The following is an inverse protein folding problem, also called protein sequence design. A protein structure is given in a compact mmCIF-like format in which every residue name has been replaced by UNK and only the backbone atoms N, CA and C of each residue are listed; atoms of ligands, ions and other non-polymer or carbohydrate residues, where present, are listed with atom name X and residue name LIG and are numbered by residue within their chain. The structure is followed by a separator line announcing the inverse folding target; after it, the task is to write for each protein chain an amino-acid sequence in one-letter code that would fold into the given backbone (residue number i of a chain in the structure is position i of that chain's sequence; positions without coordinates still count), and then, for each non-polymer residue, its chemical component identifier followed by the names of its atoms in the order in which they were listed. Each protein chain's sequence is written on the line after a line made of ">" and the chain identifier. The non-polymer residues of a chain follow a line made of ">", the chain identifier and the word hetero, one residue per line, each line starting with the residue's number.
data_IF_967562384260
#
_entry.id   IF_967562384260
#
_cell.length_a   1.000
_cell.length_b   1.000
_cell.length_c   1.000
_cell.angle_alpha   90.00
_cell.angle_beta   90.00
_cell.angle_gamma   90.00
#
_symmetry.space_group_name_H-M   'P 1'
#
loop_
_entity.id
_entity.type
_entity.pdbx_description
1 polymer ?
#
# COMPACT_ATOMS: atom_id res chain seq x y z
N UNK A 1 54.40 -9.06 69.86
CA UNK A 1 55.19 -8.48 68.52
C UNK A 1 54.60 -8.68 67.45
N UNK A 2 54.67 -7.88 66.34
CA UNK A 2 54.22 -8.11 64.88
C UNK A 2 52.60 -7.53 65.21
N UNK A 3 52.65 -6.65 64.22
CA UNK A 3 51.41 -6.02 63.75
C UNK A 3 51.27 -6.16 62.20
N UNK A 4 50.47 -6.33 61.99
CA UNK A 4 49.98 -6.95 60.63
C UNK A 4 48.98 -5.75 60.48
N UNK A 5 49.22 -4.92 59.49
CA UNK A 5 48.47 -3.89 58.50
C UNK A 5 47.37 -4.32 57.95
N UNK A 6 46.09 -3.98 57.56
CA UNK A 6 45.66 -4.34 56.58
C UNK A 6 45.51 -3.49 55.88
N UNK A 7 45.51 -3.12 54.93
CA UNK A 7 45.09 -2.09 53.57
C UNK A 7 43.97 -2.78 53.19
N UNK A 8 42.77 -1.50 53.46
CA UNK A 8 41.56 -1.62 52.32
C UNK A 8 41.50 -1.02 51.29
N UNK A 9 41.72 -1.67 50.62
CA UNK A 9 41.46 -1.53 49.22
C UNK A 9 39.61 -1.23 48.99
N UNK A 10 39.21 -0.16 48.79
CA UNK A 10 38.20 0.46 48.54
C UNK A 10 38.25 0.54 46.99
N UNK A 11 37.11 -0.79 46.48
CA UNK A 11 37.17 -0.63 45.08
C UNK A 11 35.57 0.70 44.78
N UNK A 12 35.84 2.00 44.29
CA UNK A 12 35.11 2.49 43.69
C UNK A 12 34.42 1.83 42.89
N UNK A 13 32.69 1.63 42.79
CA UNK A 13 31.98 0.94 41.66
C UNK A 13 31.56 2.24 41.01
N UNK A 14 31.60 3.05 40.75
CA UNK A 14 31.44 4.02 39.23
C UNK A 14 29.76 2.77 38.62
N UNK A 15 28.75 2.97 39.58
CA UNK A 15 27.95 2.88 38.26
C UNK A 15 27.48 3.76 37.76
N UNK A 16 27.43 3.41 36.24
CA UNK A 16 27.22 4.31 35.30
C UNK A 16 26.01 3.78 34.61
N UNK A 17 24.72 4.47 35.32
CA UNK A 17 23.49 4.50 35.51
C UNK A 17 22.74 4.93 34.05
N UNK A 18 23.18 4.01 33.45
CA UNK A 18 22.80 4.03 31.74
C UNK A 18 21.20 4.69 31.85
N UNK A 19 20.71 5.45 32.19
CA UNK A 19 19.30 5.52 32.33
C UNK A 19 18.42 5.68 30.39
N UNK A 20 18.63 4.92 30.20
CA UNK A 20 17.81 4.41 28.58
C UNK A 20 16.54 5.12 29.51
N UNK A 21 16.17 6.42 29.04
CA UNK A 21 14.77 6.95 29.21
C UNK A 21 14.01 6.30 28.00
N UNK A 22 13.14 5.29 28.02
CA UNK A 22 12.30 4.94 27.48
C UNK A 22 11.84 6.35 27.30
N UNK A 23 11.75 7.25 26.22
CA UNK A 23 10.72 8.25 26.41
C UNK A 23 9.53 7.78 25.67
N UNK A 24 8.51 7.58 26.01
CA UNK A 24 7.26 7.24 25.93
C UNK A 24 7.44 8.01 24.37
N UNK A 25 7.34 7.93 23.39
CA UNK A 25 7.04 8.95 22.13
C UNK A 25 5.14 9.03 21.72
N UNK A 26 4.98 10.29 22.71
CA UNK A 26 3.72 10.62 22.41
C UNK A 26 2.93 10.40 20.79
N UNK A 27 1.91 9.30 20.42
CA UNK A 27 1.45 9.74 19.27
C UNK A 27 1.54 10.77 18.87
N UNK A 28 2.21 10.85 17.28
CA UNK A 28 2.25 12.07 16.58
C UNK A 28 0.92 12.49 16.33
N UNK A 29 0.32 13.55 15.94
CA UNK A 29 -0.90 14.46 15.16
C UNK A 29 -0.50 14.04 13.67
N UNK A 30 -1.64 13.74 12.86
CA UNK A 30 -1.82 13.82 11.55
C UNK A 30 -0.76 15.17 11.31
N UNK A 31 -0.94 16.26 11.71
CA UNK A 31 -0.18 17.49 11.38
C UNK A 31 1.24 17.92 11.16
N UNK A 32 1.71 16.63 12.41
CA UNK A 32 2.89 16.43 12.75
C UNK A 32 3.41 15.33 11.81
N UNK A 33 2.98 14.38 11.31
CA UNK A 33 3.41 13.10 10.20
C UNK A 33 3.04 13.92 8.81
N UNK A 34 2.16 14.88 8.03
CA UNK A 34 2.36 15.70 7.44
C UNK A 34 3.34 16.78 7.14
N UNK A 35 3.76 16.65 8.23
CA UNK A 35 5.20 17.87 8.20
C UNK A 35 6.33 16.88 8.04
N UNK A 36 6.35 15.33 8.76
CA UNK A 36 7.29 15.01 8.95
C UNK A 36 7.92 14.11 7.38
N UNK A 37 6.84 13.82 6.57
CA UNK A 37 6.85 13.27 5.54
C UNK A 37 7.99 13.69 4.66
N UNK A 38 7.68 15.57 4.54
CA UNK A 38 8.37 16.01 3.59
C UNK A 38 9.65 16.84 4.12
N UNK A 39 10.61 16.46 5.12
CA UNK A 39 11.36 16.60 5.73
C UNK A 39 12.76 16.10 5.02
N UNK A 40 13.49 16.88 5.25
CA UNK A 40 15.22 16.30 4.78
C UNK A 40 15.76 14.74 5.43
N UNK A 41 15.19 14.78 6.55
CA UNK A 41 15.50 13.72 7.56
C UNK A 41 15.03 12.47 7.52
N UNK A 42 15.60 11.30 7.31
CA UNK A 42 15.26 10.19 6.37
C UNK A 42 14.24 9.42 7.41
N UNK A 43 14.91 9.72 9.05
CA UNK A 43 13.86 9.43 9.97
C UNK A 43 12.86 9.66 10.21
N UNK A 44 12.77 11.25 10.12
CA UNK A 44 11.11 11.94 9.84
C UNK A 44 10.13 11.27 9.12
N UNK A 45 10.92 11.15 7.80
CA UNK A 45 10.25 11.01 6.77
C UNK A 45 9.46 9.25 6.83
N UNK A 46 10.33 8.15 7.33
CA UNK A 46 9.90 7.11 7.75
C UNK A 46 8.61 7.31 8.75
N UNK A 47 9.14 7.83 9.46
CA UNK A 47 7.74 8.10 10.71
C UNK A 47 6.49 8.79 10.48
N UNK A 48 6.97 10.10 9.48
CA UNK A 48 5.54 10.41 8.80
C UNK A 48 5.05 9.79 7.86
N UNK A 49 5.71 8.85 7.13
CA UNK A 49 4.98 7.94 6.34
C UNK A 49 4.34 7.04 7.04
N UNK A 50 4.54 6.22 7.84
CA UNK A 50 3.81 4.71 8.93
C UNK A 50 2.67 5.43 9.45
N UNK A 51 2.87 7.09 10.01
CA UNK A 51 1.56 7.60 11.02
C UNK A 51 0.76 8.06 9.98
N UNK A 52 0.83 8.51 8.56
CA UNK A 52 -0.08 8.51 7.92
C UNK A 52 -1.10 7.30 7.81
N UNK A 53 -0.75 6.23 8.08
CA UNK A 53 -1.35 4.97 7.48
C UNK A 53 -1.86 5.23 8.23
N UNK A 54 -1.82 5.52 9.61
CA UNK A 54 -2.25 5.15 10.95
C UNK A 54 -3.73 6.51 11.24
N UNK A 55 -3.83 7.25 10.96
CA UNK A 55 -4.16 9.16 10.99
C UNK A 55 -4.41 9.97 10.07
N UNK A 56 -4.12 9.16 8.30
CA UNK A 56 -3.99 9.94 7.21
C UNK A 56 -5.44 10.07 6.74
N UNK A 57 -6.57 10.55 6.60
CA UNK A 57 -7.30 11.33 5.39
C UNK A 57 -6.74 10.51 4.00
N UNK A 58 -7.68 10.39 3.19
CA UNK A 58 -8.33 9.91 1.90
C UNK A 58 -7.54 11.02 1.20
N UNK A 59 -7.50 12.62 1.68
CA UNK A 59 -6.71 13.43 0.85
C UNK A 59 -5.16 13.76 0.97
N UNK A 60 -4.91 12.80 1.87
CA UNK A 60 -3.34 12.81 2.33
C UNK A 60 -2.57 11.52 0.96
N UNK A 61 -3.44 11.04 0.68
CA UNK A 61 -3.19 10.07 -0.34
C UNK A 61 -1.92 10.51 -1.49
N UNK A 62 -2.17 11.45 -1.67
CA UNK A 62 -1.24 12.12 -2.86
C UNK A 62 0.18 12.15 -2.13
N UNK A 63 0.63 12.49 -1.22
CA UNK A 63 1.64 12.78 -0.28
C UNK A 63 2.19 11.22 -0.02
N UNK A 64 1.47 10.85 -0.04
CA UNK A 64 2.27 9.08 0.23
C UNK A 64 2.27 8.18 -1.27
N UNK A 65 1.74 8.66 -2.37
CA UNK A 65 1.78 8.12 -3.35
C UNK A 65 3.34 9.39 -3.79
N UNK A 66 3.44 10.16 -3.83
CA UNK A 66 4.96 11.14 -3.91
C UNK A 66 6.10 10.43 -3.09
N UNK A 67 5.76 9.83 -1.76
CA UNK A 67 6.60 9.00 -1.19
C UNK A 67 7.28 7.93 -1.87
N UNK A 68 6.28 7.50 -2.73
CA UNK A 68 6.74 5.94 -3.29
C UNK A 68 7.88 6.13 -4.27
N UNK A 69 8.19 6.87 -4.40
CA UNK A 69 10.00 6.86 -5.63
C UNK A 69 11.10 8.03 -4.11
N UNK A 70 10.69 7.94 -2.93
CA UNK A 70 11.53 8.07 -2.27
C UNK A 70 12.90 7.54 -2.05
N UNK A 71 13.97 8.51 -2.30
CA UNK A 71 15.34 7.34 -2.44
C UNK A 71 15.91 6.73 -0.94
N UNK A 72 14.74 6.80 -0.16
CA UNK A 72 15.31 5.63 0.79
C UNK A 72 14.17 4.79 0.77
N UNK A 73 14.41 3.40 0.75
CA UNK A 73 13.61 2.15 0.67
C UNK A 73 12.56 1.59 1.90
N UNK A 74 13.12 1.89 2.69
CA UNK A 74 12.15 2.01 4.24
C UNK A 74 10.83 3.23 3.88
N UNK A 75 11.24 4.27 3.13
CA UNK A 75 9.88 4.97 2.96
C UNK A 75 9.34 4.85 2.14
N UNK A 76 9.83 4.25 1.27
CA UNK A 76 8.90 3.79 -0.14
C UNK A 76 8.07 2.34 0.18
N UNK A 77 8.33 1.89 1.26
CA UNK A 77 7.64 0.46 1.77
C UNK A 77 6.67 0.99 2.84
N UNK A 78 7.19 2.13 3.54
CA UNK A 78 5.89 2.50 4.53
C UNK A 78 4.85 3.35 3.48
N UNK A 79 5.12 4.32 3.08
CA UNK A 79 4.54 4.74 2.25
C UNK A 79 3.21 3.92 0.99
N UNK A 80 3.88 2.63 0.97
CA UNK A 80 2.61 2.12 0.03
C UNK A 80 1.76 1.11 1.03
N UNK A 81 1.91 0.53 1.50
CA UNK A 81 1.66 0.70 3.20
C UNK A 81 0.08 0.92 3.17
N UNK A 82 1.39 2.71 3.65
CA UNK A 82 0.36 3.97 4.04
C UNK A 82 -1.19 4.27 3.34
N UNK A 83 -0.28 4.05 1.76
CA UNK A 83 -1.22 4.76 0.76
C UNK A 83 -2.90 3.39 0.86
N UNK A 84 -2.37 2.06 0.93
CA UNK A 84 -3.58 0.69 0.72
C UNK A 84 -4.45 1.26 1.76
N UNK A 85 -4.01 1.49 3.24
CA UNK A 85 -4.28 2.21 4.46
C UNK A 85 -5.51 3.04 4.19
N UNK A 86 -4.73 4.05 3.61
CA UNK A 86 -5.51 5.78 3.34
C UNK A 86 -6.61 5.31 2.48
N UNK A 87 -6.13 4.31 1.72
CA UNK A 87 -7.49 4.33 0.35
C UNK A 87 -8.19 3.49 0.88
N UNK A 88 -8.44 2.70 1.81
CA UNK A 88 -9.63 1.54 2.42
C UNK A 88 -9.95 2.50 3.19
N UNK A 89 -10.22 4.07 3.66
CA UNK A 89 -10.48 4.60 4.34
C UNK A 89 -11.83 5.39 3.89
N UNK A 90 -13.26 5.28 4.20
CA UNK A 90 -14.22 5.98 3.28
C UNK A 90 -14.92 6.97 4.34
N UNK A 91 -14.29 7.02 5.41
CA UNK A 91 -14.82 7.96 6.35
C UNK A 91 -16.37 8.27 6.77
N UNK A 92 -16.82 6.63 5.93
CA UNK A 92 -18.09 6.72 6.71
C UNK A 92 -18.33 5.43 7.63
N UNK A 93 -18.64 5.24 8.64
CA UNK A 93 -18.10 4.25 9.63
C UNK A 93 -19.14 2.86 8.73
N UNK A 94 -20.48 2.79 8.72
CA UNK A 94 -21.21 1.93 7.83
C UNK A 94 -20.90 1.59 6.57
N UNK A 95 -20.11 2.17 5.94
CA UNK A 95 -19.56 1.86 4.75
C UNK A 95 -18.18 1.24 4.90
N UNK A 96 -17.40 1.44 5.52
CA UNK A 96 -15.96 1.03 6.41
C UNK A 96 -16.53 -0.79 6.73
N UNK A 97 -17.98 -1.09 7.65
CA UNK A 97 -18.25 -1.88 8.25
C UNK A 97 -18.56 -3.00 6.99
N UNK A 98 -19.32 -2.60 6.20
CA UNK A 98 -19.85 -3.16 4.93
C UNK A 98 -18.03 -3.49 4.34
N UNK A 99 -17.54 -2.88 3.95
CA UNK A 99 -15.97 -3.46 4.04
C UNK A 99 -15.41 -4.07 3.96
N UNK A 100 -15.47 -4.31 5.48
CA UNK A 100 -14.76 -5.26 6.31
C UNK A 100 -15.70 -6.91 6.30
N UNK A 101 -16.79 -6.34 5.96
CA UNK A 101 -17.93 -7.99 5.50
C UNK A 101 -17.33 -8.25 3.91
N UNK A 102 -17.52 -7.70 3.00
CA UNK A 102 -17.22 -7.65 1.78
C UNK A 102 -15.88 -8.63 1.65
N UNK A 103 -14.72 -7.75 2.48
CA UNK A 103 -13.15 -8.81 2.66
C UNK A 103 -13.49 -10.30 2.94
N UNK A 104 -14.42 -9.86 4.14
CA UNK A 104 -14.47 -11.71 4.91
C UNK A 104 -14.81 -12.53 3.72
N UNK A 105 -16.30 -11.90 3.10
CA UNK A 105 -16.98 -12.90 1.80
C UNK A 105 -15.87 -13.09 1.01
N UNK A 106 -14.96 -12.20 -0.10
CA UNK A 106 -13.79 -12.43 -0.53
C UNK A 106 -13.12 -13.57 -0.14
N UNK A 107 -12.73 -13.69 0.93
CA UNK A 107 -11.42 -14.42 1.94
C UNK A 107 -12.14 -15.69 1.77
N UNK A 108 -13.41 -16.17 2.02
CA UNK A 108 -14.53 -17.27 2.12
C UNK A 108 -14.37 -17.76 0.90
N UNK A 109 -14.14 -16.98 -0.18
CA UNK A 109 -14.51 -17.59 -1.78
C UNK A 109 -15.88 -17.12 -2.00
N UNK A 110 -16.49 -16.50 -1.24
CA UNK A 110 -17.97 -15.81 -1.53
C UNK A 110 -17.96 -14.94 -2.31
N UNK A 111 -17.60 -14.92 -3.74
CA UNK A 111 -17.70 -14.33 -4.88
C UNK A 111 -18.82 -13.49 -5.24
N UNK A 112 -20.24 -14.10 -5.51
CA UNK A 112 -21.28 -13.33 -5.65
C UNK A 112 -22.12 -12.79 -4.38
N UNK A 113 -21.67 -13.42 -3.12
CA UNK A 113 -22.19 -12.43 -2.09
C UNK A 113 -21.09 -11.01 -1.65
N UNK A 114 -20.05 -11.15 -1.71
CA UNK A 114 -18.65 -9.82 -1.91
C UNK A 114 -19.41 -8.81 -2.95
N UNK A 115 -19.55 -9.24 -4.24
CA UNK A 115 -19.74 -8.29 -5.14
C UNK A 115 -21.47 -7.80 -4.91
N UNK A 116 -22.69 -8.22 -4.13
CA UNK A 116 -23.38 -7.69 -3.58
C UNK A 116 -23.07 -6.61 -2.39
N UNK A 117 -22.44 -7.31 -1.51
CA UNK A 117 -21.67 -6.13 -0.77
C UNK A 117 -21.20 -5.01 -0.96
N UNK A 118 -20.00 -4.78 -1.96
CA UNK A 118 -19.19 -4.06 -2.48
C UNK A 118 -20.33 -3.18 -3.73
N UNK A 119 -21.49 -3.69 -4.10
CA UNK A 119 -22.34 -2.88 -4.79
C UNK A 119 -23.10 -2.07 -3.98
N UNK A 120 -23.54 -2.25 -2.33
CA UNK A 120 -24.25 -1.37 -1.59
C UNK A 120 -23.16 -0.36 -1.28
N UNK A 121 -21.66 -0.41 -1.14
CA UNK A 121 -20.93 0.31 -0.71
C UNK A 121 -20.66 1.69 -1.98
N UNK A 122 -20.99 1.08 -3.19
CA UNK A 122 -20.94 1.67 -4.05
C UNK A 122 -22.17 2.74 -4.06
N UNK A 123 -23.53 2.02 -3.91
CA UNK A 123 -24.86 2.64 -4.09
C UNK A 123 -24.64 4.22 -2.88
N UNK A 124 -24.02 3.57 -1.45
CA UNK A 124 -24.01 4.49 -1.00
C UNK A 124 -23.11 5.52 -0.64
N UNK A 125 -22.29 5.23 -1.31
CA UNK A 125 -20.36 6.30 -1.60
C UNK A 125 -19.83 6.11 -2.99
N UNK A 126 -20.35 6.33 -3.90
CA UNK A 126 -20.34 5.89 -5.34
C UNK A 126 -19.18 6.80 -5.68
N UNK A 127 -18.73 7.74 -5.05
CA UNK A 127 -17.28 8.31 -4.97
C UNK A 127 -16.07 7.78 -4.10
N UNK A 128 -15.82 6.40 -3.44
CA UNK A 128 -15.33 5.70 -3.33
C UNK A 128 -14.61 4.98 -3.94
N UNK A 129 -13.71 5.66 -4.60
CA UNK A 129 -12.48 4.67 -5.82
C UNK A 129 -12.45 3.19 -5.15
N UNK A 130 -11.96 2.59 -3.97
CA UNK A 130 -11.65 1.39 -3.24
C UNK A 130 -13.02 -0.08 -3.47
N UNK A 131 -14.30 0.71 -2.75
CA UNK A 131 -15.10 0.45 -3.03
C UNK A 131 -15.13 -0.53 -4.63
N UNK A 132 -15.13 0.14 -6.04
CA UNK A 132 -14.86 -0.41 -6.63
C UNK A 132 -14.09 -0.72 -7.44
N UNK A 133 -12.46 -0.90 -6.90
CA UNK A 133 -11.83 -1.61 -7.09
C UNK A 133 -11.45 -2.98 -6.46
N UNK A 134 -12.26 -2.93 -5.47
CA UNK A 134 -12.42 -3.95 -4.67
C UNK A 134 -13.70 -5.31 -5.13
N UNK A 135 -14.54 -4.84 -5.75
CA UNK A 135 -15.50 -5.25 -6.78
C UNK A 135 -15.09 -5.83 -8.50
N UNK A 136 -13.96 -4.65 -8.68
CA UNK A 136 -13.45 -5.60 -9.77
C UNK A 136 -12.68 -6.38 -9.57
N UNK A 137 -12.24 -6.15 -8.37
CA UNK A 137 -11.19 -7.86 -8.43
C UNK A 137 -11.72 -8.58 -7.86
N UNK A 138 -13.26 -8.46 -7.18
CA UNK A 138 -14.31 -10.11 -7.03
C UNK A 138 -14.43 -10.62 -8.31
N UNK A 139 -14.87 -9.53 -9.62
CA UNK A 139 -14.98 -9.97 -10.88
C UNK A 139 -13.83 -10.75 -11.64
N UNK A 140 -12.76 -10.03 -11.01
CA UNK A 140 -11.46 -10.92 -11.97
C UNK A 140 -11.34 -12.25 -11.61
N UNK A 141 -11.15 -11.95 -10.30
CA UNK A 141 -11.32 -13.78 -9.81
C UNK A 141 -12.36 -14.60 -9.92
N UNK A 142 -13.91 -13.91 -10.73
CA UNK A 142 -15.00 -14.85 -10.77
C UNK A 142 -14.65 -15.25 -12.53
N UNK A 143 -13.90 -14.52 -13.31
CA UNK A 143 -13.57 -14.79 -14.71
C UNK A 143 -14.61 -13.33 -15.43
N UNK A 144 -15.36 -12.69 -15.43
CA UNK A 144 -15.97 -11.74 -15.55
C UNK A 144 -15.54 -10.60 -15.83
N UNK A 145 -14.24 -10.83 -17.17
CA UNK A 145 -13.63 -9.96 -17.34
C UNK A 145 -14.29 -8.32 -17.67
N UNK A 146 -15.04 -8.41 -18.33
CA UNK A 146 -15.62 -6.87 -18.79
C UNK A 146 -16.35 -6.22 -17.90
N UNK A 147 -16.84 -6.79 -16.65
CA UNK A 147 -17.57 -6.31 -15.18
C UNK A 147 -16.22 -5.81 -14.51
N UNK A 148 -14.76 -6.64 -14.62
CA UNK A 148 -13.70 -5.77 -14.14
C UNK A 148 -13.25 -4.70 -14.53
N UNK A 149 -12.83 -4.88 -16.03
CA UNK A 149 -12.82 -3.15 -16.53
C UNK A 149 -13.51 -2.56 -16.56
N UNK A 150 -14.48 -2.32 -16.32
CA UNK A 150 -15.71 -1.25 -16.44
C UNK A 150 -15.65 -0.70 -14.62
N UNK A 151 -15.44 -1.49 -13.47
CA UNK A 151 -15.23 -1.05 -12.35
C UNK A 151 -13.92 -0.33 -12.05
N UNK A 152 -12.74 -0.67 -13.01
CA UNK A 152 -11.25 -0.63 -13.14
C UNK A 152 -11.33 1.24 -13.97
N UNK A 153 -12.54 1.22 -14.67
CA UNK A 153 -12.77 2.43 -15.09
C UNK A 153 -13.28 3.47 -14.22
N UNK A 154 -14.03 2.95 -13.64
CA UNK A 154 -14.89 3.63 -12.11
C UNK A 154 -13.89 4.07 -11.37
N UNK A 155 -12.70 3.10 -10.82
CA UNK A 155 -11.60 3.44 -10.14
C UNK A 155 -10.75 5.21 -10.58
N UNK A 156 -10.49 4.45 -12.15
CA UNK A 156 -9.45 5.74 -12.68
C UNK A 156 -10.22 7.21 -12.91
N UNK A 157 -11.47 7.01 -12.73
CA UNK A 157 -12.10 8.27 -12.81
C UNK A 157 -12.10 9.17 -11.81
N UNK A 158 -12.06 8.26 -10.53
CA UNK A 158 -12.22 8.81 -9.07
C UNK A 158 -10.86 9.35 -8.59
N UNK A 159 -9.78 8.28 -8.87
CA UNK A 159 -8.25 7.86 -8.39
C UNK A 159 -7.57 7.22 -9.30
N UNK A 160 -7.13 8.84 -10.30
CA UNK A 160 -6.51 8.65 -11.50
C UNK A 160 -4.79 7.89 -11.18
N UNK A 161 -4.22 7.83 -9.85
CA UNK A 161 -2.95 7.51 -9.82
C UNK A 161 -3.25 6.03 -8.86
N UNK A 162 -4.40 5.30 -9.07
CA UNK A 162 -4.72 3.98 -8.11
C UNK A 162 -3.83 2.88 -9.05
N UNK A 163 -2.89 2.65 -8.67
CA UNK A 163 -1.41 2.00 -9.24
C UNK A 163 -2.19 0.55 -9.11
N UNK A 164 -3.32 -0.07 -8.18
CA UNK A 164 -3.81 -0.98 -8.13
C UNK A 164 -4.66 -1.93 -8.96
N UNK A 165 -5.56 -0.59 -9.62
CA UNK A 165 -6.09 -0.48 -10.62
C UNK A 165 -5.52 -0.50 -11.87
N UNK A 166 -4.40 -0.05 -12.30
CA UNK A 166 -4.07 -0.12 -13.11
C UNK A 166 -3.34 -1.50 -13.61
N UNK A 167 -2.83 -2.04 -12.24
CA UNK A 167 -2.02 -3.45 -12.27
C UNK A 167 -3.25 -4.09 -13.10
N UNK A 168 -4.56 -4.24 -12.12
CA UNK A 168 -5.61 -4.94 -12.23
C UNK A 168 -6.09 -5.29 -14.21
N UNK A 169 -6.00 -3.96 -14.46
CA UNK A 169 -6.07 -3.39 -16.39
C UNK A 169 -5.33 -4.60 -16.82
N UNK A 170 -4.14 -4.64 -15.93
CA UNK A 170 -3.00 -5.41 -16.80
C UNK A 170 -2.92 -6.79 -16.57
N UNK A 171 -3.28 -7.34 -15.78
CA UNK A 171 -3.90 -8.52 -15.50
C UNK A 171 -4.94 -9.23 -16.55
N UNK A 172 -6.19 -8.16 -16.51
CA UNK A 172 -7.17 -8.24 -16.78
C UNK A 172 -6.97 -8.39 -18.67
N UNK A 173 -5.96 -8.05 -19.33
CA UNK A 173 -5.71 -7.50 -20.69
C UNK A 173 -4.68 -9.06 -21.12
N UNK A 174 -3.93 -9.42 -19.64
CA UNK A 174 -3.30 -10.87 -20.31
C UNK A 174 -4.32 -11.96 -20.45
N UNK A 175 -5.12 -12.12 -19.09
CA UNK A 175 -6.02 -13.34 -19.15
C UNK A 175 -6.96 -13.26 -20.62
N UNK A 176 -7.79 -11.77 -21.37
CA UNK A 176 -7.79 -11.69 -22.54
C UNK A 176 -7.36 -11.50 -23.83
N UNK A 177 -5.74 -11.91 -23.66
CA UNK A 177 -4.81 -12.32 -24.81
C UNK A 177 -4.36 -11.20 -25.48
N UNK A 178 -4.46 -9.98 -24.68
CA UNK A 178 -4.13 -8.83 -25.20
C UNK A 178 -2.75 -8.17 -24.47
N UNK A 179 -1.54 -9.01 -24.72
CA UNK A 179 -0.74 -8.44 -23.85
C UNK A 179 0.01 -6.87 -24.23
N UNK A 180 -0.15 -6.62 -25.56
CA UNK A 180 0.28 -5.16 -25.83
C UNK A 180 -0.45 -3.99 -25.05
N UNK A 181 -1.58 -4.17 -24.52
CA UNK A 181 -2.75 -3.71 -23.58
C UNK A 181 -1.90 -3.84 -22.54
N UNK A 182 -1.74 -4.98 -21.69
CA UNK A 182 -1.21 -5.51 -20.63
C UNK A 182 -0.18 -4.43 -20.03
N UNK A 183 0.65 -4.32 -21.06
CA UNK A 183 2.14 -4.31 -20.95
C UNK A 183 1.90 -2.68 -20.79
N UNK A 184 0.84 -1.79 -21.34
CA UNK A 184 0.78 -0.59 -21.65
C UNK A 184 0.11 0.14 -20.24
N UNK A 185 -0.96 -1.01 -19.68
CA UNK A 185 -1.27 -0.51 -18.05
C UNK A 185 -0.15 -0.93 -17.12
N UNK A 186 0.71 -2.10 -17.13
CA UNK A 186 1.86 -1.94 -16.27
C UNK A 186 2.57 -1.30 -16.19
N UNK A 187 3.25 -0.73 -17.21
CA UNK A 187 4.52 0.32 -17.60
C UNK A 187 3.81 1.63 -16.54
N UNK A 188 1.98 2.11 -16.75
CA UNK A 188 1.56 3.01 -16.13
C UNK A 188 1.51 2.89 -14.70
N UNK A 189 1.54 1.76 -14.65
CA UNK A 189 1.33 1.52 -12.78
C UNK A 189 2.60 1.17 -11.92
N UNK A 190 3.88 1.42 -13.22
CA UNK A 190 5.05 1.39 -12.25
C UNK A 190 5.69 2.62 -12.13
N UNK A 191 4.84 3.27 -13.30
CA UNK A 191 5.21 4.60 -13.27
C UNK A 191 4.87 5.30 -11.94
N UNK A 192 3.81 5.05 -11.28
CA UNK A 192 3.43 5.57 -10.13
C UNK A 192 4.16 4.93 -8.76
N UNK A 193 3.71 3.80 -8.98
CA UNK A 193 4.77 2.92 -7.89
C UNK A 193 5.56 1.61 -8.68
N UNK A 194 7.27 2.22 -8.37
CA UNK A 194 7.80 1.61 -9.08
C UNK A 194 8.55 0.81 -8.21
N UNK A 195 7.64 0.22 -6.74
CA UNK A 195 7.70 -1.36 -5.81
C UNK A 195 7.64 -2.48 -6.45
N UNK A 196 6.24 -2.20 -7.34
CA UNK A 196 5.38 -3.43 -7.65
C UNK A 196 6.14 -4.34 -8.23
N UNK A 197 6.65 -5.73 -7.56
CA UNK A 197 8.01 -6.08 -7.93
C UNK A 197 7.39 -6.95 -9.10
N UNK A 198 5.99 -7.92 -8.69
CA UNK A 198 5.16 -8.39 -9.55
C UNK A 198 4.59 -7.96 -10.96
N UNK A 199 4.63 -6.97 -10.87
CA UNK A 199 4.16 -5.80 -12.07
C UNK A 199 5.87 -5.54 -13.25
N UNK A 200 6.56 -5.62 -12.48
CA UNK A 200 8.36 -5.37 -12.79
C UNK A 200 8.77 -6.69 -13.49
N UNK A 201 8.68 -7.90 -12.80
CA UNK A 201 8.96 -9.07 -13.49
C UNK A 201 8.26 -9.35 -14.70
N UNK A 202 6.74 -9.07 -15.03
CA UNK A 202 5.74 -9.31 -16.05
C UNK A 202 6.75 -9.01 -16.94
N UNK A 203 6.72 -7.65 -16.88
CA UNK A 203 7.14 -7.19 -18.34
C UNK A 203 7.98 -7.38 -19.77
N UNK A 204 9.47 -7.64 -18.63
CA UNK A 204 9.96 -8.99 -19.60
C UNK A 204 9.70 -9.77 -20.14
N UNK A 205 8.72 -10.64 -19.67
CA UNK A 205 8.44 -12.03 -19.68
C UNK A 205 7.14 -11.83 -21.11
N UNK A 206 6.27 -10.23 -20.83
CA UNK A 206 5.25 -9.82 -21.99
C UNK A 206 5.94 -9.23 -23.27
N UNK A 207 6.74 -9.07 -23.04
CA UNK A 207 7.84 -8.50 -23.72
C UNK A 207 8.64 -9.34 -24.79
N UNK A 208 9.07 -10.19 -24.51
CA UNK A 208 9.35 -11.76 -24.89
C UNK A 208 8.42 -12.30 -25.87
N UNK A 209 7.43 -12.56 -25.08
CA UNK A 209 6.12 -12.89 -25.75
C UNK A 209 5.86 -12.34 -27.14
N UNK A 210 5.60 -10.98 -27.11
CA UNK A 210 5.66 -10.24 -28.46
C UNK A 210 6.56 -10.60 -29.28
N UNK A 211 7.28 -10.40 -28.81
CA UNK A 211 8.96 -10.67 -29.97
C UNK A 211 8.60 -12.19 -30.71
N UNK A 212 8.43 -13.38 -29.74
CA UNK A 212 7.91 -14.41 -30.48
C UNK A 212 6.97 -14.49 -31.31
N UNK A 213 5.39 -13.97 -31.13
CA UNK A 213 4.43 -13.86 -31.84
C UNK A 213 4.84 -13.26 -33.13
N UNK A 214 5.42 -12.11 -33.10
CA UNK A 214 6.06 -11.36 -34.39
C UNK A 214 6.52 -12.45 -35.12
N UNK A 215 7.62 -13.22 -34.97
CA UNK A 215 8.69 -13.86 -35.67
C UNK A 215 7.77 -15.29 -35.87
N UNK A 216 6.16 -15.21 -35.70
CA UNK A 216 5.80 -16.44 -36.04
C UNK A 216 5.70 -17.93 -35.69
N UNK A 217 6.69 -17.81 -33.90
CA UNK A 217 7.40 -19.09 -33.40
C UNK A 217 6.25 -19.84 -32.27
N UNK A 218 4.99 -19.05 -32.20
CA UNK A 218 3.80 -19.08 -31.25
C UNK A 218 2.99 -18.49 -32.46
#
# INVERSE_FOLDING_TARGET
>A
MRLLAAVALTLGLLAASASASAQTRLPLTREQALTQIKSEDVELRRQGAAWLGELGLPADATLLVAALTDPDEVVRVLAENSVWQVWTRSGDKDVDGLMQASIEQMNRGDGPGAVDTFTKIIQRKPDFAEGWNKRATVYFLMGEDEKSLHDCDEVMKRNPDHFGALAGYGQIYLRMDQPERALTYFRRALKINPNMRGVRQAIPEIEQLLTERRKGTI
#
